data_IF_551985792825
#
_entry.id   IF_551985792825
#
_cell.length_a   1.000
_cell.length_b   1.000
_cell.length_c   1.000
_cell.angle_alpha   90.00
_cell.angle_beta   90.00
_cell.angle_gamma   90.00
#
_symmetry.space_group_name_H-M   'P 1'
#
loop_
_entity.id
_entity.type
_entity.pdbx_description
1 polymer ?
#
# COMPACT_ATOMS: atom_id res chain seq x y z
N UNK A 1 -15.72 27.30 -8.99
CA UNK A 1 -14.94 26.60 -8.46
C UNK A 1 -14.80 25.19 -9.26
N UNK A 2 -13.82 24.89 -9.88
CA UNK A 2 -13.28 23.57 -9.89
C UNK A 2 -12.70 22.32 -9.22
N UNK A 3 -13.17 21.63 -8.69
CA UNK A 3 -12.54 20.72 -7.48
C UNK A 3 -11.84 19.71 -8.76
N UNK A 4 -10.68 18.90 -8.02
CA UNK A 4 -9.77 17.94 -8.31
C UNK A 4 -10.85 16.12 -8.73
N UNK A 5 -10.70 15.58 -9.31
CA UNK A 5 -10.79 14.48 -9.47
C UNK A 5 -10.27 13.73 -8.17
N UNK A 6 -9.76 12.74 -7.36
CA UNK A 6 -9.76 11.66 -6.44
C UNK A 6 -7.81 11.52 -6.95
N UNK A 7 -7.75 10.82 -8.57
CA UNK A 7 -6.75 10.64 -8.87
C UNK A 7 -5.93 11.76 -9.35
N UNK A 8 -6.71 13.11 -9.33
CA UNK A 8 -5.97 14.33 -9.11
C UNK A 8 -4.95 15.02 -8.02
N UNK A 9 -5.66 14.31 -7.32
CA UNK A 9 -5.84 14.72 -5.66
C UNK A 9 -4.58 13.69 -5.39
N UNK A 10 -4.74 12.33 -5.42
CA UNK A 10 -3.62 11.56 -5.62
C UNK A 10 -2.29 12.22 -6.14
N UNK A 11 -2.42 12.51 -7.34
CA UNK A 11 -1.31 12.89 -8.33
C UNK A 11 -0.93 14.36 -7.51
N UNK A 12 -1.64 15.16 -7.08
CA UNK A 12 -0.78 16.30 -6.87
C UNK A 12 -0.33 16.39 -5.40
N UNK A 13 -1.20 16.15 -4.20
CA UNK A 13 -1.14 16.26 -2.90
C UNK A 13 0.32 15.92 -2.39
N UNK A 14 0.22 14.46 -2.49
CA UNK A 14 1.68 13.63 -2.76
C UNK A 14 2.59 14.23 -3.35
N UNK A 15 2.57 14.62 -4.48
CA UNK A 15 4.29 15.08 -5.04
C UNK A 15 4.64 16.53 -4.26
N UNK A 16 3.38 17.32 -4.56
CA UNK A 16 3.59 18.66 -3.59
C UNK A 16 4.64 18.70 -2.40
N UNK A 17 4.34 17.03 -1.62
CA UNK A 17 4.55 17.07 0.10
C UNK A 17 6.15 16.33 -0.02
N UNK A 18 5.93 15.68 -1.05
CA UNK A 18 7.59 15.16 -1.51
C UNK A 18 8.53 16.34 -2.03
N UNK A 19 8.24 17.42 -2.71
CA UNK A 19 9.02 18.27 -3.20
C UNK A 19 9.52 18.90 -1.78
N UNK A 20 8.54 19.06 -0.82
CA UNK A 20 8.57 20.06 0.51
C UNK A 20 9.54 19.55 1.31
N UNK A 21 9.58 18.09 1.19
CA UNK A 21 10.05 17.24 2.07
C UNK A 21 11.55 16.98 1.25
N UNK A 22 11.77 17.07 0.37
CA UNK A 22 13.09 16.78 -0.65
C UNK A 22 13.98 18.02 -0.58
N UNK A 23 13.37 19.29 -0.35
CA UNK A 23 13.79 21.03 -0.62
C UNK A 23 14.26 21.14 0.49
N UNK A 24 13.24 20.81 1.66
CA UNK A 24 13.78 21.34 3.24
C UNK A 24 14.64 20.36 4.26
N UNK A 25 14.62 18.70 3.73
CA UNK A 25 15.40 18.02 4.64
C UNK A 25 17.07 18.29 4.16
N UNK A 26 17.11 18.69 2.84
CA UNK A 26 18.25 19.32 2.20
C UNK A 26 18.80 17.27 1.38
N UNK A 27 17.75 16.95 1.31
CA UNK A 27 18.54 15.44 0.90
C UNK A 27 18.67 16.04 -0.68
N UNK A 28 19.65 15.03 -1.61
CA UNK A 28 19.67 14.87 -2.76
C UNK A 28 19.15 14.56 -4.29
N UNK A 29 18.05 13.93 -3.25
CA UNK A 29 17.19 12.76 -4.40
C UNK A 29 15.83 12.06 -3.12
N UNK A 30 15.77 10.78 -4.27
CA UNK A 30 15.03 9.52 -3.54
C UNK A 30 15.58 8.60 -4.07
N UNK A 31 15.18 7.32 -3.48
CA UNK A 31 15.60 5.73 -3.69
C UNK A 31 14.45 5.23 -3.55
N UNK A 32 14.12 4.61 -4.68
CA UNK A 32 12.44 3.71 -4.45
C UNK A 32 13.03 2.20 -4.57
N UNK A 33 12.68 1.16 -3.90
CA UNK A 33 12.78 -0.41 -4.66
C UNK A 33 11.58 -0.39 -5.40
N UNK A 34 11.71 -0.47 -6.60
CA UNK A 34 10.44 -0.77 -7.97
C UNK A 34 10.45 -2.22 -7.71
N UNK A 35 9.12 -2.83 -7.57
CA UNK A 35 9.08 -4.33 -7.78
C UNK A 35 8.20 -4.27 -8.80
N UNK A 36 7.52 -3.49 -9.85
CA UNK A 36 6.79 -3.65 -11.01
C UNK A 36 5.26 -4.25 -10.29
N UNK A 37 4.98 -3.84 -9.28
CA UNK A 37 4.02 -4.05 -8.91
C UNK A 37 3.10 -2.90 -8.57
N UNK A 38 1.81 -2.81 -8.48
CA UNK A 38 1.37 -1.70 -8.17
C UNK A 38 1.59 -0.93 -7.42
N UNK A 39 1.79 -0.84 -6.06
CA UNK A 39 2.01 0.30 -4.85
C UNK A 39 3.58 0.97 -5.36
N UNK A 40 4.46 0.18 -5.42
CA UNK A 40 6.08 1.22 -6.02
C UNK A 40 5.95 1.72 -7.11
N UNK A 41 4.96 1.33 -8.31
CA UNK A 41 4.55 2.26 -9.38
C UNK A 41 4.21 3.18 -9.61
N UNK A 42 2.51 3.44 -8.29
CA UNK A 42 2.15 4.27 -7.84
C UNK A 42 3.25 5.53 -7.16
N UNK A 43 3.61 5.32 -6.11
CA UNK A 43 5.13 5.63 -5.82
C UNK A 43 5.97 6.54 -6.83
N UNK A 44 6.49 5.88 -8.13
CA UNK A 44 7.51 5.94 -8.81
C UNK A 44 6.27 7.31 -9.65
N UNK A 45 5.34 7.15 -10.37
CA UNK A 45 4.61 7.80 -10.75
C UNK A 45 3.94 9.39 -9.95
N UNK A 46 4.19 9.03 -8.87
CA UNK A 46 3.80 10.39 -8.19
C UNK A 46 5.02 11.26 -7.81
N UNK A 47 6.61 10.65 -7.88
CA UNK A 47 7.65 11.25 -8.36
C UNK A 47 7.95 12.13 -9.19
N UNK A 48 7.34 11.15 -10.96
CA UNK A 48 7.52 11.73 -11.90
C UNK A 48 6.68 12.61 -12.31
N UNK A 49 5.70 12.88 -11.23
CA UNK A 49 4.10 13.90 -11.54
C UNK A 49 5.09 15.08 -10.53
N UNK A 50 5.70 15.29 -9.42
CA UNK A 50 6.34 15.99 -9.13
C UNK A 50 7.64 16.57 -9.80
N UNK A 51 8.46 15.92 -10.74
CA UNK A 51 9.22 16.46 -11.78
C UNK A 51 8.68 17.41 -12.59
N UNK A 52 7.16 16.78 -12.88
CA UNK A 52 6.70 17.39 -14.13
C UNK A 52 5.98 18.82 -14.01
N UNK A 53 5.19 18.53 -12.10
CA UNK A 53 5.05 20.04 -11.60
C UNK A 53 6.65 20.68 -11.30
N UNK A 54 7.59 20.58 -11.29
CA UNK A 54 8.71 21.55 -11.13
C UNK A 54 9.22 22.16 -12.05
N UNK A 55 9.00 21.55 -13.01
CA UNK A 55 9.50 22.15 -14.83
C UNK A 55 8.19 23.40 -14.95
N UNK A 56 7.10 22.58 -14.87
CA UNK A 56 5.50 23.56 -15.45
C UNK A 56 5.54 25.05 -14.16
N UNK A 57 6.52 25.04 -12.77
CA UNK A 57 6.53 26.19 -11.84
C UNK A 57 7.69 26.79 -12.57
N UNK A 58 8.80 26.23 -13.06
CA UNK A 58 10.06 27.09 -13.34
C UNK A 58 9.52 27.63 -15.20
N UNK A 59 8.86 27.22 -15.85
CA UNK A 59 8.36 27.62 -16.98
C UNK A 59 7.60 28.66 -16.84
N UNK A 60 6.37 28.80 -15.48
CA UNK A 60 5.87 30.41 -15.24
C UNK A 60 6.33 31.58 -14.75
N UNK A 61 8.14 30.95 -14.70
CA UNK A 61 8.95 31.78 -13.87
C UNK A 61 9.54 31.90 -12.05
N UNK A 62 8.88 30.45 -11.81
CA UNK A 62 8.88 30.48 -10.17
C UNK A 62 10.32 30.25 -10.13
N UNK A 63 11.19 31.27 -9.44
CA UNK A 63 12.24 31.54 -9.16
C UNK A 63 12.98 30.72 -8.01
N UNK A 64 11.65 30.30 -6.54
CA UNK A 64 11.95 29.88 -5.78
C UNK A 64 12.24 28.13 -5.98
N UNK A 65 11.43 27.82 -6.91
CA UNK A 65 11.62 26.24 -7.49
C UNK A 65 12.77 26.02 -8.35
N UNK A 66 12.46 27.17 -9.35
CA UNK A 66 14.12 26.86 -10.02
C UNK A 66 15.37 26.55 -8.90
N UNK A 67 15.67 28.38 -8.46
CA UNK A 67 16.45 27.94 -7.41
C UNK A 67 16.79 26.37 -6.42
N UNK A 68 15.62 25.54 -6.30
CA UNK A 68 15.48 24.56 -4.92
C UNK A 68 16.11 23.00 -6.03
N UNK A 69 15.33 23.35 -7.19
CA UNK A 69 15.45 22.26 -8.46
C UNK A 69 16.78 22.49 -9.09
N UNK A 70 17.77 23.66 -9.25
CA UNK A 70 18.77 23.43 -9.81
C UNK A 70 20.12 23.00 -8.55
N UNK A 71 19.61 23.12 -7.09
CA UNK A 71 20.33 22.74 -6.23
C UNK A 71 20.28 21.43 -5.81
N UNK A 72 19.48 21.08 -5.70
CA UNK A 72 18.70 19.86 -5.57
C UNK A 72 19.14 18.49 -6.26
N UNK A 73 19.56 19.25 -8.08
CA UNK A 73 19.53 18.38 -8.73
C UNK A 73 21.32 18.71 -9.21
N UNK A 74 22.31 19.55 -8.57
CA UNK A 74 23.33 19.52 -8.52
C UNK A 74 23.60 19.94 -9.87
N UNK A 75 22.91 21.26 -10.57
CA UNK A 75 23.61 21.81 -11.45
C UNK A 75 24.70 22.50 -11.57
N UNK A 76 25.43 22.91 -12.75
CA UNK A 76 26.29 23.99 -12.76
C UNK A 76 25.84 25.48 -12.69
N UNK A 77 26.89 26.30 -12.71
CA UNK A 77 26.14 27.93 -12.29
C UNK A 77 25.64 28.31 -13.46
N UNK A 78 24.22 28.92 -13.49
CA UNK A 78 23.47 28.80 -14.66
C UNK A 78 22.53 27.84 -15.28
N UNK A 79 22.99 26.77 -15.21
CA UNK A 79 22.15 25.62 -15.54
C UNK A 79 20.80 25.39 -14.56
N UNK A 80 19.65 24.70 -15.51
CA UNK A 80 18.54 24.69 -14.88
C UNK A 80 18.05 23.57 -15.64
N UNK A 81 16.95 22.37 -14.81
CA UNK A 81 16.35 22.01 -15.22
C UNK A 81 14.80 22.29 -16.39
N UNK A 82 15.32 21.92 -17.29
CA UNK A 82 13.84 21.96 -18.41
C UNK A 82 12.95 20.70 -18.86
N UNK A 83 13.63 19.69 -18.60
CA UNK A 83 12.91 18.33 -18.73
C UNK A 83 12.42 17.64 -17.52
N UNK A 84 11.02 17.35 -17.52
CA UNK A 84 11.03 16.36 -16.36
C UNK A 84 11.69 14.95 -15.87
N UNK A 85 11.91 15.02 -17.10
CA UNK A 85 12.50 12.89 -16.74
C UNK A 85 14.06 13.44 -16.91
N UNK A 86 14.89 14.46 -17.62
CA UNK A 86 16.12 14.86 -17.13
C UNK A 86 16.28 15.43 -15.28
N UNK A 87 15.30 15.72 -15.10
CA UNK A 87 15.18 16.11 -13.53
C UNK A 87 15.44 15.01 -12.89
N UNK A 88 14.45 13.78 -13.20
CA UNK A 88 14.01 12.99 -12.83
C UNK A 88 15.64 11.90 -12.40
N UNK A 89 15.61 11.95 -13.41
CA UNK A 89 17.17 11.26 -13.96
C UNK A 89 18.15 11.77 -12.72
N UNK A 90 18.49 12.61 -12.34
CA UNK A 90 19.28 13.09 -11.13
C UNK A 90 19.39 13.04 -9.98
N UNK A 91 18.04 13.06 -9.26
CA UNK A 91 17.18 13.17 -8.21
C UNK A 91 16.21 11.83 -7.88
N UNK A 92 16.25 10.79 -8.98
CA UNK A 92 15.27 10.05 -8.73
C UNK A 92 16.00 8.55 -8.90
N UNK A 93 16.21 7.73 -7.71
CA UNK A 93 16.69 6.38 -8.44
C UNK A 93 15.70 5.40 -7.79
N UNK A 94 15.75 4.36 -8.80
CA UNK A 94 14.85 3.33 -9.01
C UNK A 94 16.00 2.17 -8.90
N UNK A 95 15.32 0.89 -7.81
CA UNK A 95 15.95 0.11 -7.64
C UNK A 95 14.86 -1.60 -8.10
N UNK A 96 15.18 -2.46 -8.75
CA UNK A 96 14.66 -3.49 -9.25
C UNK A 96 15.61 -4.44 -8.55
N UNK A 97 15.21 -5.40 -7.03
CA UNK A 97 16.14 -6.24 -6.32
C UNK A 97 15.01 -7.46 -6.54
N UNK A 98 15.83 -8.09 -8.18
CA UNK A 98 14.73 -9.53 -8.56
C UNK A 98 16.01 -10.55 -7.69
N UNK A 99 15.04 -12.14 -7.45
CA UNK A 99 15.84 -13.36 -6.84
C UNK A 99 15.10 -14.47 -8.36
N UNK A 100 15.59 -15.63 -8.05
CA UNK A 100 15.35 -16.35 -8.98
C UNK A 100 13.89 -16.86 -8.74
N UNK A 101 13.06 -16.61 -8.39
CA UNK A 101 11.60 -16.30 -7.90
C UNK A 101 11.30 -15.61 -8.70
N UNK A 102 11.83 -14.45 -9.08
CA UNK A 102 11.19 -13.12 -9.37
C UNK A 102 10.68 -13.10 -11.05
N UNK A 103 9.93 -13.09 -11.53
CA UNK A 103 9.00 -13.08 -13.10
C UNK A 103 9.92 -12.34 -13.94
N UNK A 104 10.29 -12.50 -15.33
CA UNK A 104 10.41 -11.39 -16.32
C UNK A 104 9.43 -9.96 -16.28
N UNK A 105 7.94 -10.62 -16.31
CA UNK A 105 7.36 -9.52 -16.22
C UNK A 105 7.15 -8.55 -15.42
N UNK A 106 7.35 -8.97 -13.69
CA UNK A 106 7.44 -7.69 -13.16
C UNK A 106 9.04 -6.70 -12.89
N UNK A 107 9.46 -7.30 -13.86
CA UNK A 107 11.09 -6.98 -13.84
C UNK A 107 11.20 -5.76 -15.19
N UNK A 108 10.63 -6.19 -15.72
CA UNK A 108 10.22 -5.71 -17.46
C UNK A 108 9.21 -4.62 -17.41
N UNK A 109 7.95 -4.49 -16.34
CA UNK A 109 7.52 -3.13 -16.16
C UNK A 109 8.20 -2.09 -15.15
N UNK A 110 9.29 -2.65 -14.15
CA UNK A 110 9.76 -1.89 -13.37
C UNK A 110 11.01 -0.99 -14.22
N UNK A 111 11.22 -1.93 -15.56
CA UNK A 111 12.23 -1.48 -16.12
C UNK A 111 11.67 -0.17 -17.39
N UNK A 112 10.78 -0.04 -17.54
CA UNK A 112 9.58 0.39 -18.85
C UNK A 112 9.14 1.57 -17.80
N UNK A 113 8.67 1.86 -16.84
CA UNK A 113 7.95 2.46 -15.92
C UNK A 113 9.22 3.49 -15.78
N UNK A 114 10.59 3.02 -15.28
CA UNK A 114 11.71 3.99 -14.95
C UNK A 114 12.25 4.61 -15.94
N UNK A 115 12.20 4.15 -16.98
CA UNK A 115 12.53 4.71 -18.55
C UNK A 115 11.62 5.79 -19.05
N UNK A 116 10.18 5.30 -19.08
CA UNK A 116 9.29 6.49 -18.71
C UNK A 116 8.94 7.87 -18.22
N UNK A 117 9.79 7.51 -16.65
CA UNK A 117 9.97 8.59 -15.92
C UNK A 117 11.16 9.84 -16.27
N UNK A 118 12.15 8.73 -16.60
CA UNK A 118 13.33 9.28 -16.48
C UNK A 118 14.56 8.77 -15.73
N UNK A 119 13.69 7.54 -14.25
CA UNK A 119 14.75 8.13 -13.29
C UNK A 119 16.04 7.16 -13.09
N UNK A 120 16.97 6.79 -12.63
CA UNK A 120 18.50 6.39 -12.74
C UNK A 120 17.74 4.92 -12.15
N UNK A 121 17.76 4.04 -13.30
CA UNK A 121 17.50 2.50 -12.92
C UNK A 121 18.44 1.52 -12.65
N UNK A 122 18.44 0.60 -11.62
CA UNK A 122 19.17 -0.72 -11.41
C UNK A 122 18.07 -1.70 -11.52
N UNK A 123 18.97 -3.18 -12.28
CA UNK A 123 18.56 -4.10 -11.77
C UNK A 123 19.41 -4.96 -11.03
N UNK A 124 19.03 -5.29 -9.72
CA UNK A 124 20.29 -6.06 -8.87
C UNK A 124 20.03 -7.25 -8.57
N UNK A 125 19.99 -8.76 -8.90
CA UNK A 125 19.72 -10.03 -8.73
C UNK A 125 20.24 -9.78 -7.13
N UNK A 126 19.80 -10.55 -6.26
CA UNK A 126 20.15 -10.23 -4.30
C UNK A 126 20.15 -12.17 -4.28
N UNK A 127 20.35 -12.82 -5.20
CA UNK A 127 20.29 -14.44 -4.63
C UNK A 127 21.02 -14.84 -3.97
N UNK A 128 22.55 -14.13 -4.26
CA UNK A 128 23.98 -14.34 -3.65
C UNK A 128 24.02 -14.01 -2.40
N UNK A 129 23.32 -12.92 -2.14
CA UNK A 129 23.20 -12.29 -0.80
C UNK A 129 22.85 -13.06 0.19
N UNK A 130 21.22 -13.41 -0.35
CA UNK A 130 20.19 -14.29 0.17
C UNK A 130 21.06 -15.77 0.67
N UNK A 131 21.70 -16.41 -0.22
CA UNK A 131 22.34 -17.57 -0.14
C UNK A 131 23.79 -17.59 0.69
N UNK A 132 24.36 -16.60 1.26
CA UNK A 132 25.51 -16.04 1.63
C UNK A 132 24.81 -16.17 3.65
N UNK A 133 23.23 -15.66 3.59
CA UNK A 133 22.71 -15.82 5.25
C UNK A 133 22.33 -16.71 4.91
N UNK A 134 21.94 -18.18 4.47
CA UNK A 134 21.18 -19.29 4.76
C UNK A 134 22.75 -19.90 4.36
N UNK A 135 23.62 -20.11 3.96
CA UNK A 135 24.48 -20.94 4.58
C UNK A 135 25.48 -20.43 5.91
N UNK A 136 25.12 -19.00 6.44
CA UNK A 136 25.66 -18.81 7.57
C UNK A 136 24.88 -19.09 8.39
N UNK A 137 23.66 -19.34 7.96
CA UNK A 137 22.01 -19.87 9.14
C UNK A 137 22.34 -21.53 9.22
N UNK A 138 22.70 -22.49 8.27
CA UNK A 138 23.10 -23.66 8.26
C UNK A 138 24.52 -23.63 8.88
N UNK A 139 25.38 -23.29 8.54
CA UNK A 139 26.87 -23.57 9.32
C UNK A 139 26.64 -23.35 10.95
N UNK A 140 25.63 -22.64 11.64
CA UNK A 140 25.42 -21.92 12.79
C UNK A 140 24.60 -23.21 13.65
N UNK A 141 23.27 -23.85 13.13
CA UNK A 141 22.08 -24.28 13.32
C UNK A 141 21.91 -25.90 12.93
N UNK A 142 23.03 -26.17 11.95
CA UNK A 142 23.08 -27.23 11.28
C UNK A 142 22.20 -27.99 10.60
N UNK A 143 20.92 -26.98 10.43
CA UNK A 143 19.72 -26.89 9.66
C UNK A 143 19.42 -25.89 8.71
N UNK A 144 19.25 -26.33 7.63
CA UNK A 144 18.65 -25.47 6.02
C UNK A 144 17.46 -25.66 5.82
N UNK A 145 16.78 -24.48 5.79
CA UNK A 145 15.09 -24.18 5.77
C UNK A 145 14.86 -23.95 4.15
N UNK A 146 13.28 -24.66 4.11
CA UNK A 146 13.09 -25.00 3.14
C UNK A 146 11.70 -24.89 2.25
N UNK A 147 11.50 -24.19 1.07
CA UNK A 147 9.95 -23.60 0.79
C UNK A 147 8.74 -24.43 1.21
N UNK A 148 7.72 -23.99 1.24
CA UNK A 148 7.01 -25.00 1.25
C UNK A 148 6.68 -26.00 0.42
N UNK A 149 6.52 -25.26 -1.13
CA UNK A 149 6.20 -25.87 -2.32
C UNK A 149 7.61 -26.99 -2.03
N UNK A 150 8.74 -27.04 -1.61
CA UNK A 150 10.01 -27.87 -1.47
C UNK A 150 9.80 -28.93 -0.20
N UNK A 151 8.82 -29.02 0.64
CA UNK A 151 8.30 -29.67 1.68
C UNK A 151 8.81 -29.13 3.30
N UNK A 152 8.80 -27.56 3.01
CA UNK A 152 9.14 -27.06 4.53
C UNK A 152 8.17 -26.87 4.99
N UNK A 153 8.24 -26.26 6.30
CA UNK A 153 7.21 -26.24 7.33
C UNK A 153 6.92 -24.70 7.30
N UNK A 154 5.69 -23.94 7.73
CA UNK A 154 5.29 -23.42 7.50
C UNK A 154 6.26 -21.57 7.85
N UNK A 155 6.61 -22.23 9.30
CA UNK A 155 7.91 -21.42 9.63
C UNK A 155 8.95 -21.07 8.72
N UNK A 156 9.23 -22.80 8.31
CA UNK A 156 10.44 -21.78 7.31
C UNK A 156 10.30 -21.30 6.24
N UNK A 157 8.96 -21.43 5.42
CA UNK A 157 8.30 -20.76 4.22
C UNK A 157 8.36 -19.48 4.95
N UNK A 158 7.98 -18.85 5.75
CA UNK A 158 7.91 -17.25 5.98
C UNK A 158 9.04 -16.81 6.78
N UNK A 159 9.83 -17.67 7.07
CA UNK A 159 11.38 -17.32 7.39
C UNK A 159 12.43 -17.16 6.01
N UNK A 160 12.14 -17.53 5.11
CA UNK A 160 12.72 -17.39 4.24
C UNK A 160 11.70 -16.39 3.20
N UNK A 161 10.59 -16.08 3.23
CA UNK A 161 10.63 -15.08 2.30
C UNK A 161 10.81 -14.02 3.29
N UNK A 162 10.55 -13.61 4.34
CA UNK A 162 11.58 -12.63 5.03
C UNK A 162 12.55 -11.93 5.35
N UNK A 163 13.55 -13.42 5.20
CA UNK A 163 14.73 -12.94 4.99
C UNK A 163 15.20 -11.59 3.38
N UNK A 164 14.55 -12.70 2.33
CA UNK A 164 14.64 -12.06 1.16
C UNK A 164 13.81 -10.22 1.22
N UNK A 165 13.55 -10.40 1.67
CA UNK A 165 12.42 -8.83 2.30
C UNK A 165 13.31 -7.80 3.14
N UNK A 166 13.82 -8.54 4.42
CA UNK A 166 15.05 -7.59 4.76
C UNK A 166 16.02 -7.35 4.47
N UNK A 167 16.54 -8.14 3.52
CA UNK A 167 17.81 -7.80 2.66
C UNK A 167 17.52 -6.69 1.36
N UNK A 168 16.61 -7.01 1.09
CA UNK A 168 15.97 -5.98 0.03
C UNK A 168 16.04 -4.11 0.63
N UNK A 169 16.41 -4.48 2.08
CA UNK A 169 16.03 -2.74 3.17
C UNK A 169 17.10 -2.51 3.08
N UNK A 170 18.04 -3.52 3.70
CA UNK A 170 19.32 -2.90 3.65
C UNK A 170 19.96 -2.73 2.64
N UNK A 171 19.84 -2.96 1.62
CA UNK A 171 20.50 -3.03 0.03
C UNK A 171 20.02 -1.69 0.10
N UNK A 172 18.82 -1.08 -0.02
CA UNK A 172 17.95 0.38 -0.44
C UNK A 172 18.50 1.34 0.39
N UNK A 173 18.60 1.27 1.52
CA UNK A 173 19.37 1.71 2.62
C UNK A 173 21.14 2.51 2.45
N UNK A 174 21.57 1.08 2.13
CA UNK A 174 23.03 1.07 1.25
C UNK A 174 23.32 1.95 0.54
N UNK A 175 22.63 1.97 -0.85
CA UNK A 175 22.26 2.47 -2.07
C UNK A 175 21.96 4.17 -1.94
N UNK A 176 20.73 4.40 -0.84
CA UNK A 176 20.28 6.08 -0.94
C UNK A 176 21.74 6.65 0.08
N UNK A 177 22.58 5.96 0.60
CA UNK A 177 23.61 6.22 1.49
C UNK A 177 24.49 6.65 0.66
N UNK A 178 25.26 5.92 -0.23
CA UNK A 178 26.20 5.79 -0.82
C UNK A 178 25.81 6.00 -2.89
N UNK A 179 24.86 6.06 -3.18
CA UNK A 179 24.77 6.32 -4.70
C UNK A 179 25.13 7.50 -5.15
N UNK A 180 25.00 8.86 -3.75
CA UNK A 180 25.56 10.20 -4.38
C UNK A 180 27.14 10.35 -4.27
N UNK A 181 27.58 9.22 -3.72
CA UNK A 181 29.00 9.54 -3.63
C UNK A 181 29.55 8.41 -4.85
N UNK A 182 29.08 7.77 -5.03
CA UNK A 182 29.06 6.87 -6.92
C UNK A 182 29.02 7.83 -7.88
N UNK A 183 28.42 8.48 -7.88
CA UNK A 183 28.54 9.82 -8.59
C UNK A 183 28.80 10.88 -8.64
N UNK A 184 30.21 10.91 -7.74
CA UNK A 184 30.38 12.46 -7.30
C UNK A 184 29.60 13.35 -6.94
N UNK A 185 28.41 12.97 -6.30
CA UNK A 185 27.43 13.57 -5.95
C UNK A 185 27.61 14.31 -4.42
N UNK A 186 27.42 15.39 -3.71
CA UNK A 186 27.29 15.44 -2.45
C UNK A 186 25.66 15.07 -1.89
N UNK A 187 25.19 14.91 -0.59
CA UNK A 187 24.32 14.57 0.09
C UNK A 187 23.56 13.08 0.29
N UNK A 188 22.71 12.84 0.26
CA UNK A 188 21.87 11.61 0.75
C UNK A 188 20.44 11.53 0.15
N UNK A 189 20.46 9.70 -0.23
CA UNK A 189 18.57 9.71 -0.86
C UNK A 189 17.59 9.77 0.07
N UNK A 190 16.19 10.33 0.50
CA UNK A 190 15.42 9.31 1.13
C UNK A 190 14.81 8.38 0.42
N UNK A 191 15.31 7.34 1.56
CA UNK A 191 14.05 5.93 0.63
C UNK A 191 12.56 6.35 0.88
N UNK A 192 12.09 5.83 -0.32
CA UNK A 192 11.16 5.49 -0.20
C UNK A 192 9.84 4.38 0.44
N UNK A 193 8.85 3.87 1.09
CA UNK A 193 8.47 3.18 1.18
C UNK A 193 7.23 2.85 0.33
N UNK A 194 6.51 2.25 0.19
CA UNK A 194 5.47 1.82 -0.83
C UNK A 194 4.31 0.64 -0.33
N UNK A 195 4.05 0.88 1.04
CA UNK A 195 2.84 0.10 1.64
C UNK A 195 1.71 0.98 1.77
N UNK A 196 0.63 0.68 1.38
CA UNK A 196 -0.41 1.30 1.61
C UNK A 196 -1.32 1.06 2.72
N UNK A 197 -2.32 1.54 3.02
CA UNK A 197 -3.25 1.88 3.88
C UNK A 197 -3.99 0.65 4.68
N UNK A 198 -4.28 -0.11 3.62
CA UNK A 198 -5.27 -1.37 3.80
C UNK A 198 -4.35 -2.54 4.28
N UNK A 199 -3.35 -2.76 3.55
CA UNK A 199 -1.87 -3.52 3.62
C UNK A 199 -1.30 -3.23 5.39
N UNK A 200 -1.37 -1.75 5.73
CA UNK A 200 -1.10 -1.40 6.99
C UNK A 200 -1.84 -1.75 8.04
N UNK A 201 -3.34 -1.48 7.46
CA UNK A 201 -4.24 -1.68 8.79
C UNK A 201 -4.57 -3.31 9.00
N UNK A 202 -4.09 -4.11 8.12
CA UNK A 202 -4.03 -5.74 8.15
C UNK A 202 -2.84 -6.02 8.40
N UNK A 203 -1.71 -5.34 9.29
CA UNK A 203 -0.56 -6.00 8.96
C UNK A 203 0.62 -6.87 7.83
N UNK A 204 -0.22 -7.01 6.59
CA UNK A 204 0.57 -7.64 5.52
C UNK A 204 1.81 -6.66 5.34
N UNK A 205 3.09 -7.29 5.90
CA UNK A 205 3.96 -6.30 5.80
C UNK A 205 4.93 -7.75 6.16
N UNK A 206 6.25 -7.48 6.24
CA UNK A 206 7.45 -8.12 6.90
C UNK A 206 8.01 -6.71 7.54
N UNK A 207 8.03 -7.14 9.00
CA UNK A 207 8.62 -6.32 9.83
C UNK A 207 9.95 -5.92 9.79
N UNK A 208 10.69 -4.33 9.05
CA UNK A 208 11.71 -4.28 8.83
C UNK A 208 12.37 -4.68 7.42
N UNK A 209 11.06 -4.80 6.60
CA UNK A 209 11.28 -5.01 4.99
C UNK A 209 11.29 -3.39 4.15
N UNK A 210 10.93 -3.08 2.90
CA UNK A 210 10.85 -2.20 2.19
C UNK A 210 9.81 -1.48 2.73
N UNK A 211 8.99 -2.04 3.32
CA UNK A 211 7.45 -1.03 4.24
C UNK A 211 8.23 -0.36 5.27
N UNK A 212 9.62 -0.84 5.61
CA UNK A 212 10.61 0.40 6.82
C UNK A 212 11.28 1.26 5.47
N UNK A 213 11.24 2.69 5.89
CA UNK A 213 11.65 3.55 4.44
C UNK A 213 11.81 5.01 5.33
N UNK A 214 12.19 6.12 4.82
CA UNK A 214 12.22 7.36 5.36
C UNK A 214 10.96 8.55 5.76
N UNK A 215 10.36 7.83 4.57
CA UNK A 215 8.47 8.68 4.05
C UNK A 215 8.03 8.28 3.40
N UNK A 216 6.90 7.84 3.23
CA UNK A 216 5.89 6.92 2.31
C UNK A 216 4.69 7.81 2.23
N UNK A 217 4.94 7.77 0.63
CA UNK A 217 3.66 9.10 -0.12
C UNK A 217 2.14 8.31 -0.26
N UNK A 218 1.88 7.21 -0.23
CA UNK A 218 1.11 6.50 -0.55
C UNK A 218 0.62 5.72 0.75
N UNK A 219 1.16 5.58 2.27
CA UNK A 219 0.71 4.86 3.18
C UNK A 219 -0.70 5.21 3.76
N UNK A 220 -1.47 6.53 3.50
CA UNK A 220 -2.70 6.33 3.61
C UNK A 220 -3.62 6.22 2.51
N UNK A 221 -3.34 6.37 0.92
CA UNK A 221 -3.73 5.72 0.22
C UNK A 221 -4.86 4.29 0.00
N UNK A 222 -5.66 4.19 -0.27
CA UNK A 222 -6.83 2.85 -0.47
C UNK A 222 -6.15 2.06 -2.04
N UNK A 223 -5.68 0.48 -1.63
CA UNK A 223 -5.50 -0.14 -2.93
C UNK A 223 -6.35 -0.02 -3.92
N UNK A 224 -7.28 0.24 -3.92
CA UNK A 224 -8.69 0.55 -4.67
C UNK A 224 -8.25 1.81 -5.61
N UNK A 225 -8.10 2.99 -4.61
CA UNK A 225 -8.18 4.12 -4.94
C UNK A 225 -6.44 4.71 -6.25
N UNK A 226 -5.20 3.77 -5.58
CA UNK A 226 -4.19 3.36 -6.35
C UNK A 226 -4.48 2.62 -7.52
N UNK A 227 -5.60 1.93 -7.33
CA UNK A 227 -5.53 1.09 -8.87
C UNK A 227 -6.44 1.99 -9.88
N UNK A 228 -7.16 2.79 -9.43
CA UNK A 228 -7.64 3.92 -10.47
C UNK A 228 -6.84 5.23 -10.49
N UNK A 229 -5.94 5.44 -9.86
CA UNK A 229 -5.03 6.65 -9.85
C UNK A 229 -3.63 6.04 -11.09
N UNK A 230 -3.15 4.66 -10.93
CA UNK A 230 -2.46 4.04 -12.00
C UNK A 230 -3.11 3.79 -13.64
N UNK A 231 -4.13 4.03 -13.69
CA UNK A 231 -5.37 4.06 -15.13
C UNK A 231 -5.10 5.23 -15.28
N UNK A 232 -5.16 6.35 -14.64
CA UNK A 232 -5.46 7.56 -14.87
C UNK A 232 -4.05 8.22 -15.33
N UNK A 233 -3.01 7.78 -14.77
CA UNK A 233 -1.47 8.11 -14.46
C UNK A 233 -0.98 7.67 -16.05
N UNK A 234 -1.27 6.57 -16.26
CA UNK A 234 -0.99 5.86 -17.44
C UNK A 234 -1.40 6.53 -18.66
N UNK A 235 -2.44 7.54 -18.67
CA UNK A 235 -2.77 8.17 -19.79
C UNK A 235 -2.59 10.07 -19.92
N UNK A 236 -2.74 10.36 -18.49
CA UNK A 236 -2.93 11.96 -18.17
C UNK A 236 -1.24 12.41 -17.92
N UNK A 237 -0.52 11.11 -17.29
CA UNK A 237 0.67 11.03 -16.79
C UNK A 237 1.95 10.99 -18.29
N UNK A 238 1.12 10.16 -19.08
CA UNK A 238 1.66 10.33 -20.15
C UNK A 238 2.73 8.56 -20.00
N UNK A 239 2.23 7.72 -19.07
CA UNK A 239 3.27 6.58 -18.19
C UNK A 239 2.86 5.65 -18.86
N UNK A 240 2.12 4.90 -20.08
CA UNK A 240 1.92 4.01 -20.96
C UNK A 240 1.48 2.45 -20.00
N UNK A 241 3.19 2.10 -19.46
CA UNK A 241 3.35 1.15 -18.57
C UNK A 241 2.68 0.63 -17.68
N UNK A 242 1.94 1.93 -17.01
CA UNK A 242 0.76 1.60 -15.96
C UNK A 242 -0.41 1.04 -15.89
N UNK A 243 -0.75 1.07 -17.32
CA UNK A 243 -1.60 0.11 -17.76
C UNK A 243 -1.72 -1.33 -17.38
N UNK A 244 -0.50 -1.89 -17.51
CA UNK A 244 -0.30 -3.12 -17.94
C UNK A 244 0.26 -3.46 -16.02
N UNK A 245 0.67 -2.46 -15.25
CA UNK A 245 0.97 -3.11 -13.89
C UNK A 245 -0.36 -3.11 -13.05
N UNK A 246 -1.46 -2.39 -13.67
CA UNK A 246 -2.88 -2.25 -12.39
C UNK A 246 -3.48 -3.63 -13.30
N UNK A 247 -3.22 -4.03 -14.29
CA UNK A 247 -3.86 -4.83 -15.18
C UNK A 247 -3.32 -6.47 -14.47
N UNK A 248 -2.41 -6.61 -14.51
CA UNK A 248 -1.35 -7.55 -13.30
C UNK A 248 -2.08 -7.97 -11.86
N UNK A 249 -2.06 -9.78 -12.12
CA UNK A 249 -2.50 -9.37 -10.30
C UNK A 249 -1.59 -9.06 -9.80
N UNK A 250 -1.97 -9.08 -8.62
CA UNK A 250 -0.88 -8.99 -7.36
C UNK A 250 -0.36 -10.12 -6.60
N UNK A 251 0.62 -10.05 -6.38
CA UNK A 251 2.08 -10.69 -6.27
C UNK A 251 3.26 -10.19 -5.66
N UNK A 252 3.24 -11.46 -4.62
CA UNK A 252 4.48 -10.77 -3.72
C UNK A 252 6.07 -11.27 -4.57
N UNK A 253 5.95 -12.52 -4.84
CA UNK A 253 7.10 -13.02 -5.66
C UNK A 253 8.06 -13.72 -4.89
N UNK A 254 7.53 -13.96 -3.46
CA UNK A 254 8.92 -14.32 -2.49
C UNK A 254 9.27 -15.87 -2.60
N UNK A 255 8.31 -16.78 -3.30
CA UNK A 255 8.09 -17.93 -3.32
C UNK A 255 8.20 -18.76 -4.58
N UNK A 256 9.12 -19.74 -4.59
CA UNK A 256 9.38 -20.51 -6.08
C UNK A 256 7.46 -20.57 -7.11
N UNK A 257 7.53 -19.84 -8.04
CA UNK A 257 6.71 -19.88 -8.90
C UNK A 257 6.33 -21.12 -9.50
N UNK A 258 5.20 -21.93 -9.38
CA UNK A 258 5.39 -23.18 -9.96
C UNK A 258 3.81 -23.14 -11.01
N UNK A 259 3.93 -24.09 -11.90
CA UNK A 259 2.57 -23.87 -12.96
C UNK A 259 1.42 -24.16 -12.60
N UNK A 260 1.00 -24.44 -10.97
CA UNK A 260 0.09 -24.59 -10.15
C UNK A 260 0.15 -23.60 -8.89
N UNK A 261 1.03 -22.76 -9.21
CA UNK A 261 1.01 -21.64 -7.73
C UNK A 261 1.45 -20.49 -7.76
N UNK A 262 0.55 -19.75 -7.83
CA UNK A 262 1.04 -18.09 -7.29
C UNK A 262 0.60 -17.42 -5.95
N UNK A 263 1.39 -16.63 -5.62
CA UNK A 263 1.46 -15.88 -4.43
C UNK A 263 0.62 -15.10 -4.15
N UNK A 264 -0.96 -14.83 -4.28
CA UNK A 264 -1.29 -14.16 -4.54
C UNK A 264 -2.05 -13.05 -3.03
N UNK A 265 -2.06 -12.09 -3.15
CA UNK A 265 -2.26 -11.39 -2.20
C UNK A 265 -3.31 -11.60 -1.24
N UNK A 266 -4.17 -11.44 -1.68
CA UNK A 266 -6.02 -11.57 -1.02
C UNK A 266 -6.49 -13.28 -0.82
N UNK A 267 -5.44 -13.77 -1.57
CA UNK A 267 -5.36 -15.45 -0.78
C UNK A 267 -4.84 -15.76 0.32
N UNK A 268 -3.76 -15.05 0.41
CA UNK A 268 -2.78 -15.01 1.78
C UNK A 268 -2.68 -14.35 2.49
N UNK A 269 -3.88 -12.92 2.53
CA UNK A 269 -4.64 -12.40 3.63
C UNK A 269 -6.13 -13.41 4.36
N UNK A 270 -6.76 -13.89 3.22
CA UNK A 270 -7.77 -14.39 3.61
C UNK A 270 -8.98 -13.03 3.68
N UNK A 271 -8.73 -11.99 2.55
CA UNK A 271 -9.81 -11.29 2.19
C UNK A 271 -9.10 -10.11 1.49
N UNK A 272 -10.52 -9.88 0.59
CA UNK A 272 -10.04 -8.88 -0.64
C UNK A 272 -9.96 -7.49 -0.36
N UNK A 273 -9.12 -6.68 -0.87
CA UNK A 273 -8.80 -5.50 -0.78
C UNK A 273 -10.18 -4.20 -0.35
N UNK A 274 -10.90 -5.26 -1.04
CA UNK A 274 -12.69 -4.15 -1.27
C UNK A 274 -12.82 -4.37 0.32
N UNK A 275 -12.96 -5.63 0.83
CA UNK A 275 -13.33 -5.82 2.52
C UNK A 275 -12.30 -5.23 3.26
N UNK A 276 -11.15 -5.03 2.96
CA UNK A 276 -10.28 -4.46 4.16
C UNK A 276 -10.73 -2.91 4.05
N UNK A 277 -11.44 -2.05 3.19
CA UNK A 277 -11.45 -0.94 2.96
C UNK A 277 -12.52 -0.62 3.47
N UNK A 278 -13.62 -1.53 3.62
CA UNK A 278 -14.89 -1.39 4.17
C UNK A 278 -14.37 -1.47 6.02
N UNK A 279 -13.89 -2.52 6.49
CA UNK A 279 -13.46 -3.46 7.80
C UNK A 279 -12.80 -1.61 8.48
N UNK A 280 -11.79 -1.35 7.42
CA UNK A 280 -11.19 0.01 7.96
C UNK A 280 -12.34 1.37 8.02
N UNK A 281 -12.84 1.50 7.26
CA UNK A 281 -13.98 2.43 7.53
C UNK A 281 -14.73 2.33 8.72
N UNK A 282 -15.37 1.30 8.61
CA UNK A 282 -16.38 0.61 10.01
C UNK A 282 -15.43 0.68 11.31
N UNK A 283 -14.31 0.48 11.22
CA UNK A 283 -13.23 0.60 12.52
C UNK A 283 -12.96 1.77 12.93
N UNK A 284 -12.63 3.11 12.43
CA UNK A 284 -12.47 4.53 12.48
C UNK A 284 -13.32 5.39 12.16
N UNK A 285 -13.91 5.44 11.34
CA UNK A 285 -14.83 6.19 11.11
C UNK A 285 -15.96 6.03 11.60
N UNK A 286 -16.77 4.61 11.78
CA UNK A 286 -17.39 4.27 12.23
C UNK A 286 -17.78 3.34 13.68
N UNK A 287 -16.50 4.39 14.06
CA UNK A 287 -15.74 3.43 15.67
C UNK A 287 -16.46 1.85 16.21
N UNK A 288 -16.68 0.87 15.01
CA UNK A 288 -17.15 -0.17 14.69
C UNK A 288 -16.07 -0.95 15.98
N UNK A 289 -16.05 -1.78 17.03
CA UNK A 289 -15.63 -2.51 16.89
C UNK A 289 -16.45 -4.34 16.79
N UNK A 290 -15.54 -5.33 17.44
CA UNK A 290 -15.77 -6.52 16.54
C UNK A 290 -17.75 -6.69 16.90
N UNK A 291 -17.92 -6.77 17.72
CA UNK A 291 -19.49 -6.77 17.35
C UNK A 291 -20.42 -5.97 16.98
N UNK A 292 -19.94 -4.47 17.19
CA UNK A 292 -20.39 -3.53 16.21
C UNK A 292 -20.52 -3.75 15.03
N UNK A 293 -19.14 -4.02 14.55
CA UNK A 293 -19.10 -4.88 12.88
C UNK A 293 -19.71 -5.57 12.53
N UNK A 294 -19.46 -6.46 12.98
CA UNK A 294 -20.30 -7.70 12.60
C UNK A 294 -22.04 -7.37 12.46
N UNK A 295 -22.77 -6.99 13.58
CA UNK A 295 -24.28 -6.44 13.36
C UNK A 295 -24.21 -5.28 12.10
N UNK A 296 -23.39 -4.44 11.87
CA UNK A 296 -23.72 -4.06 10.89
C UNK A 296 -23.09 -4.59 9.73
N UNK A 297 -22.05 -5.47 9.54
CA UNK A 297 -22.08 -6.14 8.29
C UNK A 297 -22.93 -7.01 7.83
N UNK A 298 -23.56 -7.71 8.89
CA UNK A 298 -24.88 -8.85 8.75
C UNK A 298 -26.03 -7.82 8.24
N UNK A 299 -26.07 -6.58 8.23
CA UNK A 299 -26.98 -5.94 7.26
C UNK A 299 -26.68 -5.69 6.19
N UNK A 300 -25.65 -5.09 5.96
CA UNK A 300 -24.83 -4.69 4.49
C UNK A 300 -24.77 -5.76 3.74
N UNK A 301 -24.31 -6.86 3.85
CA UNK A 301 -23.89 -8.23 3.55
C UNK A 301 -25.56 -9.38 3.60
N UNK A 302 -26.31 -8.64 3.81
CA UNK A 302 -27.71 -9.46 4.00
C UNK A 302 -27.74 -9.99 2.18
N UNK A 303 -28.41 -11.51 2.19
CA UNK A 303 -28.80 -12.05 1.04
C UNK A 303 -27.31 -12.55 0.17
N UNK A 304 -25.87 -12.23 0.74
CA UNK A 304 -25.18 -12.60 0.49
C UNK A 304 -24.16 -13.37 0.53
N UNK A 305 -24.22 -12.87 2.29
CA UNK A 305 -23.42 -14.23 3.28
C UNK A 305 -24.52 -14.37 4.11
N UNK A 306 -24.36 -15.86 5.16
CA UNK A 306 -25.04 -15.96 6.78
C UNK A 306 -24.10 -15.15 7.74
N UNK A 307 -24.90 -14.96 8.63
CA UNK A 307 -24.47 -14.52 9.58
C UNK A 307 -23.05 -15.42 10.02
N UNK A 308 -22.85 -16.51 10.14
CA UNK A 308 -22.01 -17.63 10.48
C UNK A 308 -20.79 -16.83 9.47
N UNK A 309 -20.99 -16.57 8.29
CA UNK A 309 -19.38 -16.10 7.21
C UNK A 309 -19.15 -15.11 7.76
N UNK A 310 -20.19 -14.13 8.01
CA UNK A 310 -19.68 -12.34 8.67
C UNK A 310 -19.24 -12.72 10.23
N UNK A 311 -19.83 -13.47 10.87
CA UNK A 311 -18.91 -13.52 11.83
C UNK A 311 -17.68 -14.43 11.70
N UNK A 312 -16.91 -14.93 10.96
CA UNK A 312 -15.97 -15.89 10.34
C UNK A 312 -14.73 -14.34 10.01
N UNK A 313 -15.07 -13.86 8.99
CA UNK A 313 -14.86 -12.96 8.59
C UNK A 313 -14.49 -11.72 9.19
N UNK A 314 -15.32 -11.51 10.23
CA UNK A 314 -14.97 -10.28 11.41
C UNK A 314 -13.74 -10.75 12.23
N UNK A 315 -13.90 -12.29 12.51
CA UNK A 315 -13.12 -12.58 14.08
C UNK A 315 -11.66 -12.77 13.17
N UNK A 316 -11.47 -12.35 11.94
CA UNK A 316 -10.40 -13.46 11.04
C UNK A 316 -9.81 -11.78 11.06
N UNK A 317 -10.57 -10.67 10.56
CA UNK A 317 -10.14 -9.63 10.60
C UNK A 317 -9.47 -8.89 11.95
N UNK A 318 -10.10 -8.74 12.96
CA UNK A 318 -9.76 -8.33 14.44
C UNK A 318 -8.81 -9.20 14.94
N UNK A 319 -8.68 -10.59 14.64
CA UNK A 319 -7.39 -11.52 14.97
C UNK A 319 -6.10 -11.27 14.55
N UNK A 320 -6.27 -10.53 13.38
CA UNK A 320 -4.66 -10.33 12.17
C UNK A 320 -4.69 -9.35 12.53
N UNK A 321 -5.56 -7.91 12.97
CA UNK A 321 -4.99 -6.41 13.00
C UNK A 321 -4.88 -6.45 14.53
N UNK A 322 -4.80 -7.28 15.24
CA UNK A 322 -4.25 -7.40 16.64
C UNK A 322 -2.93 -7.86 16.92
N UNK A 323 -3.07 -9.42 16.40
CA UNK A 323 -1.68 -10.13 16.45
C UNK A 323 -0.64 -8.82 15.40
N UNK A 324 -0.68 -8.12 14.58
CA UNK A 324 0.19 -7.15 13.53
C UNK A 324 0.01 -5.74 14.37
N UNK A 325 -0.74 -5.50 15.18
CA UNK A 325 -0.54 -4.27 15.50
C UNK A 325 0.92 -3.18 16.14
N UNK A 326 1.80 -4.37 16.66
CA UNK A 326 2.89 -4.17 16.58
C UNK A 326 4.02 -3.61 15.94
N UNK A 327 3.54 -3.48 14.51
CA UNK A 327 4.01 -3.18 13.34
C UNK A 327 3.94 -1.83 12.70
N UNK A 328 2.69 -1.63 13.35
CA UNK A 328 2.51 0.02 12.92
C UNK A 328 3.22 0.81 14.19
N UNK A 329 3.57 0.45 15.00
CA UNK A 329 4.40 1.26 15.81
C UNK A 329 5.59 2.30 15.28
N UNK A 330 6.38 0.79 14.08
CA UNK A 330 7.45 1.16 13.47
C UNK A 330 7.01 1.51 11.86
N UNK A 331 6.21 1.24 11.50
CA UNK A 331 6.01 2.05 9.89
C UNK A 331 6.34 3.12 9.56
N UNK A 332 6.39 3.52 8.74
CA UNK A 332 7.10 4.71 8.15
C UNK A 332 6.12 5.87 8.34
N UNK A 333 6.42 6.67 8.62
CA UNK A 333 5.77 8.06 8.31
C UNK A 333 5.12 8.21 7.04
N UNK A 334 4.00 8.48 6.97
CA UNK A 334 3.41 8.46 5.96
C UNK A 334 2.46 9.82 5.30
N UNK A 335 2.22 9.98 4.27
CA UNK A 335 1.47 11.37 3.41
C UNK A 335 -0.31 10.61 4.06
N UNK A 336 -0.43 12.33 4.63
CA UNK A 336 -2.10 11.80 5.24
C UNK A 336 -3.31 11.70 4.09
N UNK A 337 -3.91 10.91 3.92
CA UNK A 337 -4.93 11.44 2.27
C UNK A 337 -6.35 10.31 3.31
N UNK A 338 -6.36 9.35 3.90
CA UNK A 338 -7.79 8.63 3.96
C UNK A 338 -8.20 9.25 5.58
N UNK A 339 -9.10 9.15 5.79
CA UNK A 339 -10.01 9.62 7.51
C UNK A 339 -10.04 8.34 7.89
N UNK A 340 -9.45 7.30 7.65
CA UNK A 340 -9.49 5.83 7.77
C UNK A 340 -8.10 5.31 8.57
N UNK A 341 -6.78 5.81 8.19
CA UNK A 341 -5.62 5.81 8.58
C UNK A 341 -5.31 4.63 9.86
N UNK A 342 -4.50 3.84 10.00
CA UNK A 342 -4.29 3.18 10.74
C UNK A 342 -2.97 3.62 11.55
N UNK A 343 -2.36 4.67 11.24
CA UNK A 343 -1.15 5.45 11.39
C UNK A 343 -1.30 5.65 13.34
N UNK A 344 0.23 5.26 13.69
CA UNK A 344 0.00 5.31 15.78
C UNK A 344 0.74 6.25 16.17
N UNK A 345 1.19 6.97 15.45
CA UNK A 345 2.20 8.03 15.88
C UNK A 345 1.08 9.34 16.10
N UNK A 346 0.47 9.49 15.46
CA UNK A 346 -0.76 10.63 15.24
C UNK A 346 -2.10 10.64 15.19
N UNK A 347 -2.48 9.99 14.52
CA UNK A 347 -4.17 9.87 13.67
C UNK A 347 -4.97 8.81 14.63
N UNK A 348 -4.54 7.71 14.81
CA UNK A 348 -5.13 6.02 15.61
C UNK A 348 -4.13 5.88 16.37
N UNK A 349 -4.03 6.30 17.90
CA UNK A 349 -3.51 6.00 18.87
C UNK A 349 -4.41 4.91 19.24
N UNK A 350 -3.69 3.84 19.85
CA UNK A 350 -4.03 2.40 19.94
C UNK A 350 -3.20 1.73 20.88
N UNK A 351 -4.05 0.59 21.43
CA UNK A 351 -3.04 -0.34 22.09
C UNK A 351 -2.08 -1.56 20.93
N UNK A 352 -0.97 -1.70 21.55
CA UNK A 352 -0.05 -2.72 20.29
C UNK A 352 -0.22 -4.33 20.98
N UNK A 353 -0.41 -4.26 22.26
CA UNK A 353 -0.69 -5.40 22.29
C UNK A 353 -2.22 -6.20 23.31
N UNK A 354 -2.75 -6.32 22.34
CA UNK A 354 -3.58 -6.68 22.44
C UNK A 354 -3.48 -8.58 23.00
N UNK A 355 -4.93 -9.01 24.03
CA UNK A 355 -5.55 -10.17 23.57
C UNK A 355 -6.29 -10.48 22.38
N UNK A 356 -5.36 -11.30 21.25
CA UNK A 356 -6.07 -11.26 20.00
C UNK A 356 -7.40 -12.17 19.87
N UNK A 357 -6.95 -13.29 20.53
CA UNK A 357 -8.60 -14.20 20.75
C UNK A 357 -9.99 -13.36 21.20
N UNK A 358 -10.01 -12.06 21.86
CA UNK A 358 -10.95 -11.57 21.79
C UNK A 358 -12.14 -12.27 22.26
N UNK A 359 -11.92 -12.49 23.32
CA UNK A 359 -12.63 -13.87 24.09
C UNK A 359 -14.07 -13.27 24.49
N UNK A 360 -14.62 -12.42 25.07
CA UNK A 360 -15.96 -11.63 25.42
C UNK A 360 -16.33 -11.54 23.66
N UNK A 361 -15.68 -10.46 23.07
CA UNK A 361 -16.18 -9.60 21.93
C UNK A 361 -16.86 -11.52 20.74
N UNK A 362 -16.07 -12.44 20.66
CA UNK A 362 -16.29 -13.21 19.84
C UNK A 362 -17.12 -14.26 20.46
N UNK A 363 -16.99 -14.66 21.92
CA UNK A 363 -18.48 -15.11 22.76
C UNK A 363 -19.36 -14.51 22.39
N UNK A 364 -19.83 -12.90 22.30
CA UNK A 364 -20.76 -12.13 21.84
C UNK A 364 -21.38 -12.63 20.88
N UNK A 365 -20.64 -12.63 19.55
CA UNK A 365 -20.70 -13.01 18.39
C UNK A 365 -21.90 -13.85 17.99
N UNK A 366 -20.75 -15.04 18.82
CA UNK A 366 -21.32 -15.94 18.38
C UNK A 366 -23.14 -16.53 18.94
N UNK A 367 -23.21 -15.91 20.05
CA UNK A 367 -24.66 -15.92 20.72
C UNK A 367 -25.22 -14.76 19.93
N UNK A 368 -25.20 -13.74 19.47
CA UNK A 368 -26.17 -13.12 18.04
C UNK A 368 -26.20 -14.03 16.88
N UNK A 369 -25.61 -15.03 16.40
CA UNK A 369 -25.53 -15.92 15.27
C UNK A 369 -26.60 -16.87 15.49
N UNK A 370 -26.58 -17.16 16.68
CA UNK A 370 -27.10 -18.34 17.34
C UNK A 370 -28.79 -17.73 17.40
N UNK A 371 -28.79 -16.12 17.98
CA UNK A 371 -30.07 -16.13 18.35
C UNK A 371 -30.83 -15.84 16.69
N UNK A 372 -30.11 -15.08 15.77
CA UNK A 372 -30.39 -14.51 14.44
C UNK A 372 -31.08 -15.78 13.70
N UNK A 373 -30.18 -17.18 14.05
CA UNK A 373 -30.44 -18.76 12.85
C UNK A 373 -32.01 -18.86 14.01
N UNK A 374 -32.36 -18.78 15.10
CA UNK A 374 -33.12 -18.97 16.24
C UNK A 374 -34.52 -18.20 15.63
N UNK A 375 -34.54 -17.37 15.05
CA UNK A 375 -35.73 -16.06 14.72
C UNK A 375 -35.88 -16.45 13.33
N UNK A 376 -35.15 -16.90 12.73
CA UNK A 376 -35.71 -17.53 11.21
C UNK A 376 -35.49 -15.85 10.36
N UNK A 377 -35.90 -14.68 10.65
CA UNK A 377 -35.62 -13.39 9.86
C UNK A 377 -34.71 -13.33 9.06
N UNK A 378 -33.57 -14.07 9.17
CA UNK A 378 -32.60 -13.96 7.92
C UNK A 378 -32.89 -14.75 6.82
N UNK A 379 -33.93 -15.86 6.34
CA UNK A 379 -34.32 -16.83 5.15
C UNK A 379 -35.52 -15.63 5.03
N UNK A 380 -36.13 -14.99 5.73
CA UNK A 380 -36.98 -13.83 5.23
C UNK A 380 -36.84 -13.05 4.32
N UNK A 381 -35.67 -12.58 4.81
CA UNK A 381 -35.06 -11.25 4.14
C UNK A 381 -34.22 -12.06 2.77
N UNK A 382 -33.92 -13.23 2.64
CA UNK A 382 -33.23 -14.03 1.41
C UNK A 382 -34.15 -13.84 0.42
N UNK A 383 -35.64 -14.43 0.57
CA UNK A 383 -36.31 -14.53 -0.12
C UNK A 383 -37.47 -13.37 -0.84
N UNK A 384 -37.06 -12.29 0.36
CA UNK A 384 -37.55 -10.59 -0.28
C UNK A 384 -36.63 -10.05 -0.87
N UNK A 385 -35.61 -10.45 -1.07
CA UNK A 385 -34.41 -10.15 -1.79
C UNK A 385 -34.37 -10.53 -3.29
N UNK A 386 -34.59 -11.90 -3.08
CA UNK A 386 -34.58 -13.14 -4.33
C UNK A 386 -35.56 -12.78 -5.28
N UNK A 387 -37.37 -11.98 -4.48
CA UNK A 387 -38.20 -11.44 -5.16
C UNK A 387 -37.75 -10.34 -6.03
N UNK A 388 -37.51 -9.09 -5.39
CA UNK A 388 -36.68 -7.95 -6.20
C UNK A 388 -36.19 -8.00 -7.33
N UNK A 389 -35.43 -8.96 -6.76
CA UNK A 389 -33.76 -9.13 -8.01
C UNK A 389 -34.71 -10.00 -9.24
N UNK A 390 -35.63 -10.89 -8.98
CA UNK A 390 -36.83 -11.21 -9.95
C UNK A 390 -37.47 -10.34 -11.07
N UNK A 391 -38.01 -9.14 -10.47
CA UNK A 391 -38.80 -8.22 -10.87
C UNK A 391 -37.87 -6.66 -11.18
N UNK A 392 -36.94 -6.93 -11.18
CA UNK A 392 -35.99 -5.79 -11.39
C UNK A 392 -34.43 -5.66 -12.94
N UNK A 393 -35.09 -6.46 -13.20
CA UNK A 393 -34.18 -6.75 -15.03
C UNK A 393 -34.40 -5.78 -15.90
N UNK A 394 -33.61 -4.40 -15.37
CA UNK A 394 -33.95 -2.97 -16.36
C UNK A 394 -32.45 -2.55 -15.38
N UNK A 395 -31.67 -2.12 -16.79
CA UNK A 395 -30.23 -2.16 -16.98
C UNK A 395 -29.79 -0.99 -16.22
N UNK A 396 -28.61 -1.22 -15.84
CA UNK A 396 -27.71 -0.16 -14.17
C UNK A 396 -27.35 1.31 -15.75
N UNK A 397 -28.22 2.39 -14.73
CA UNK A 397 -27.38 3.88 -15.09
C UNK A 397 -26.68 4.46 -14.77
N UNK A 398 -25.71 4.73 -15.34
CA UNK A 398 -24.81 5.60 -14.46
C UNK A 398 -25.29 6.98 -13.61
N UNK A 399 -24.80 7.09 -12.55
CA UNK A 399 -24.80 7.92 -11.71
C UNK A 399 -24.38 7.71 -10.48
N UNK A 400 -23.07 9.23 -10.22
CA UNK A 400 -22.23 9.09 -8.95
C UNK A 400 -23.06 10.24 -8.55
N UNK A 401 -22.88 10.31 -6.92
CA UNK A 401 -23.79 10.84 -6.23
C UNK A 401 -23.03 11.53 -4.76
N UNK A 402 -22.39 12.32 -4.86
CA UNK A 402 -21.97 13.15 -3.54
C UNK A 402 -22.46 13.34 -2.34
N UNK A 403 -22.15 13.44 -1.25
CA UNK A 403 -22.93 14.00 -0.11
C UNK A 403 -23.92 13.88 0.45
N UNK A 404 -24.09 13.56 1.70
CA UNK A 404 -25.02 14.05 2.90
C UNK A 404 -24.03 15.19 3.71
N UNK A 405 -24.21 16.32 3.85
CA UNK A 405 -24.18 17.35 4.43
C UNK A 405 -24.71 17.27 5.75
N UNK A 406 -23.02 17.13 6.65
CA UNK A 406 -23.72 16.92 8.53
C UNK A 406 -24.05 18.30 8.80
N UNK A 407 -25.77 18.41 8.92
CA UNK A 407 -26.42 19.41 9.51
C UNK A 407 -26.93 18.49 10.81
N UNK A 408 -26.11 19.00 12.07
CA UNK A 408 -27.25 18.52 13.45
C UNK A 408 -25.95 18.14 14.60
N UNK A 409 -24.98 18.20 14.53
CA UNK A 409 -24.30 17.45 15.55
C UNK A 409 -23.56 18.80 16.38
N UNK A 410 -24.47 19.56 16.79
CA UNK A 410 -24.47 20.65 18.02
C UNK A 410 -25.50 20.56 19.15
N UNK A 411 -25.63 19.51 19.41
CA UNK A 411 -27.09 19.69 20.49
C UNK A 411 -26.54 18.60 21.63
N UNK A 412 -25.84 19.58 22.98
CA UNK A 412 -25.17 18.27 23.71
C UNK A 412 -26.18 17.91 25.14
N UNK A 413 -27.17 17.89 24.37
CA UNK A 413 -28.53 17.65 25.44
C UNK A 413 -28.97 16.00 25.37
N UNK A 414 -28.97 15.08 24.45
CA UNK A 414 -28.97 14.02 24.52
C UNK A 414 -28.49 12.99 25.09
N UNK A 415 -28.85 13.05 26.25
CA UNK A 415 -28.12 11.79 27.08
C UNK A 415 -28.86 12.25 28.99
N UNK A 416 -30.19 11.47 28.89
CA UNK A 416 -30.49 11.26 29.65
C UNK A 416 -31.67 9.95 29.91
#
# INVERSE_FOLDING_TARGET
IMYHCPEEEIAFGPSCWLWDYLRRSRASGFLLPLSGGADSSSVAAIVGCMCQLVIKDIDKGDEQVKADAARIGQYRDGEFPTDSRELAKRLFYTVYMGTENSSEDTRSRAKRLAEEIGSFHFDVPIDSVVSAFLSLFERLTGKRPHYKVDGGSHTENLGLQNIQARIRMVLAFMMASLMPWVHSKSGFYLVLGSSNVDEGLRGYLTKYDCSSADINPIGSVSKQDLRAFLRWAAVNLQYSSLAEVEAAPPTAELEPIRTDYSQLDEVDMGMTYEELSIYGRLRKIFRCGPVSMFQNLCHRWCGRLSPSEVADKVKHFFKYYAINRHKMTVLTPSYHAESYSPEDNRFDLRQFLYNSTWPYQFRKIDQLVQDIDKDGKWVEDRRADSQLRQHGAARPAQGGGMGVVAAGSANPSVGL
#
